data_IF_129511259051
#
_entry.id   IF_129511259051
#
_cell.length_a   1.000
_cell.length_b   1.000
_cell.length_c   1.000
_cell.angle_alpha   90.00
_cell.angle_beta   90.00
_cell.angle_gamma   90.00
#
_symmetry.space_group_name_H-M   'P 1'
#
loop_
_entity.id
_entity.type
_entity.pdbx_description
1 polymer ?
#
# COMPACT_ATOMS: atom_id res chain seq x y z
N UNK A 1 -15.10 20.51 2.61
CA UNK A 1 -14.67 19.48 2.73
C UNK A 1 -13.52 18.80 3.16
N UNK A 2 -13.39 18.59 4.43
CA UNK A 2 -11.64 19.05 4.66
C UNK A 2 -10.90 17.43 4.41
N UNK A 3 -10.34 17.84 3.51
CA UNK A 3 -9.37 16.95 3.13
C UNK A 3 -8.45 16.23 3.84
N UNK A 4 -8.97 14.82 4.31
CA UNK A 4 -7.89 14.12 5.51
C UNK A 4 -6.78 13.71 4.28
N UNK A 5 -5.40 14.22 4.89
CA UNK A 5 -4.36 14.03 4.25
C UNK A 5 -4.10 12.53 4.22
N UNK A 6 -4.56 11.40 4.48
CA UNK A 6 -4.20 10.94 4.25
C UNK A 6 -2.91 10.01 5.05
N UNK A 7 -2.36 10.62 6.54
CA UNK A 7 -1.15 10.22 6.86
C UNK A 7 -0.65 9.18 7.33
N UNK A 8 -1.62 7.93 7.64
CA UNK A 8 -1.93 7.20 8.50
C UNK A 8 -2.40 6.25 7.01
N UNK A 9 -1.54 4.62 6.83
CA UNK A 9 -2.21 3.87 5.96
C UNK A 9 -4.02 3.12 6.67
N UNK A 10 -4.81 3.88 5.63
CA UNK A 10 -6.37 3.26 6.20
C UNK A 10 -6.24 1.84 6.43
N UNK A 11 -7.04 1.29 7.16
CA UNK A 11 -7.79 -0.23 7.51
C UNK A 11 -7.85 -0.71 5.90
N UNK A 12 -8.50 -0.05 5.24
CA UNK A 12 -8.68 -0.67 3.41
C UNK A 12 -7.31 -1.70 3.05
N UNK A 13 -6.52 -0.42 2.97
CA UNK A 13 -5.05 -0.45 2.61
C UNK A 13 -4.15 -1.48 3.26
N UNK A 14 -4.59 -1.69 4.74
CA UNK A 14 -3.47 -2.58 5.39
C UNK A 14 -4.49 -4.18 5.07
N UNK A 15 -4.94 -4.37 4.71
CA UNK A 15 -5.97 -5.83 4.47
C UNK A 15 -5.35 -5.80 2.79
N UNK A 16 -5.64 -5.09 2.11
CA UNK A 16 -5.26 -4.98 0.30
C UNK A 16 -3.84 -5.43 0.31
N UNK A 17 -3.02 -5.00 1.40
CA UNK A 17 -1.66 -5.19 1.71
C UNK A 17 -1.43 -6.72 1.95
N UNK A 18 -1.94 -7.26 2.73
CA UNK A 18 -2.02 -8.52 3.09
C UNK A 18 -2.41 -9.43 2.30
N UNK A 19 -3.30 -8.97 1.54
CA UNK A 19 -4.32 -10.03 0.54
C UNK A 19 -3.25 -10.43 -0.10
N UNK A 20 -2.20 -9.49 -0.81
CA UNK A 20 -1.28 -9.40 -1.78
C UNK A 20 -0.06 -9.97 -1.05
N UNK A 21 -0.22 -10.33 0.16
CA UNK A 21 1.15 -10.56 0.81
C UNK A 21 2.42 -9.67 0.56
N UNK A 22 2.13 -8.29 0.60
CA UNK A 22 2.93 -6.93 0.92
C UNK A 22 3.11 -6.10 1.66
N UNK A 23 4.08 -5.63 2.28
CA UNK A 23 4.06 -4.27 3.29
C UNK A 23 4.84 -3.49 2.46
N UNK A 24 4.71 -2.10 3.12
CA UNK A 24 5.39 -0.94 3.13
C UNK A 24 5.43 -0.11 4.62
N UNK A 25 6.60 0.35 4.45
CA UNK A 25 6.59 0.98 5.93
C UNK A 25 5.42 2.35 5.86
N UNK A 26 5.30 2.61 6.77
CA UNK A 26 4.76 4.71 7.01
C UNK A 26 5.46 5.42 6.33
N UNK A 27 6.44 5.34 6.21
CA UNK A 27 7.52 6.51 5.60
C UNK A 27 7.24 6.29 4.26
N UNK A 28 7.63 4.88 3.43
CA UNK A 28 7.14 4.86 2.25
C UNK A 28 5.61 5.18 1.62
N UNK A 29 4.59 4.86 2.48
CA UNK A 29 3.25 5.74 2.18
C UNK A 29 3.34 7.16 2.43
N UNK A 30 4.16 7.96 3.61
CA UNK A 30 4.09 9.12 3.29
C UNK A 30 5.01 9.98 2.74
N UNK A 31 5.70 9.08 1.84
CA UNK A 31 6.63 9.74 0.40
C UNK A 31 5.41 9.85 -0.63
N UNK A 32 4.02 9.13 -0.72
CA UNK A 32 3.00 8.82 -1.91
C UNK A 32 2.51 10.10 -1.59
N UNK A 33 2.34 10.59 -2.83
CA UNK A 33 1.23 12.25 -3.13
C UNK A 33 0.05 11.55 -2.37
N UNK A 34 -0.92 12.81 -1.98
CA UNK A 34 -2.33 12.25 -1.30
C UNK A 34 -2.84 11.85 -2.71
N UNK A 35 -2.76 12.20 -4.00
CA UNK A 35 -3.78 11.31 -5.15
C UNK A 35 -3.09 9.77 -5.31
N UNK A 36 -1.83 9.70 -5.13
CA UNK A 36 -1.79 8.26 -5.18
C UNK A 36 -1.55 7.17 -3.98
N UNK A 37 -2.19 8.27 -2.77
CA UNK A 37 -2.88 7.59 -1.48
C UNK A 37 -4.54 7.02 -2.35
N UNK A 38 -4.76 8.38 -2.73
CA UNK A 38 -6.43 8.10 -2.52
C UNK A 38 -6.58 7.15 -3.50
N UNK A 39 -5.25 6.83 -4.73
CA UNK A 39 -6.29 5.75 -5.75
C UNK A 39 -5.78 4.53 -4.88
N UNK A 40 -4.75 4.33 -4.39
CA UNK A 40 -4.38 3.19 -3.47
C UNK A 40 -5.91 3.06 -2.35
N UNK A 41 -6.26 3.34 -1.75
CA UNK A 41 -7.49 3.51 -1.54
C UNK A 41 -8.79 3.06 -1.91
N UNK A 42 -9.15 3.46 -2.78
CA UNK A 42 -10.08 3.47 -3.95
C UNK A 42 -10.22 1.77 -4.70
N UNK A 43 -8.80 2.10 -4.94
CA UNK A 43 -8.53 -0.09 -5.50
C UNK A 43 -8.72 -1.15 -4.65
N UNK A 44 -8.20 -0.67 -3.23
CA UNK A 44 -8.26 -1.71 -2.07
C UNK A 44 -9.58 -1.81 -1.63
N UNK A 45 -10.13 -0.22 -1.84
CA UNK A 45 -12.17 -0.22 -1.23
C UNK A 45 -12.63 -1.63 -1.81
N UNK A 46 -12.31 -0.52 -3.73
CA UNK A 46 -13.06 -1.75 -4.22
C UNK A 46 -12.65 -3.29 -4.41
N UNK A 47 -11.68 -3.92 -3.75
CA UNK A 47 -10.71 -5.16 -3.71
C UNK A 47 -10.32 -5.12 -5.29
N UNK A 48 -9.84 -3.96 -6.00
CA UNK A 48 -9.43 -4.60 -7.04
C UNK A 48 -7.46 -5.22 -7.03
N UNK A 49 -7.59 -5.85 -6.39
CA UNK A 49 -5.85 -6.58 -5.76
C UNK A 49 -4.97 -6.47 -6.79
N UNK A 50 -5.48 -6.96 -8.16
CA UNK A 50 -4.14 -6.85 -9.07
C UNK A 50 -4.03 -5.46 -9.73
N UNK A 51 -4.99 -5.26 -9.93
CA UNK A 51 -4.91 -3.08 -10.25
C UNK A 51 -3.69 -2.18 -9.36
N UNK A 52 -4.31 -3.18 -7.61
CA UNK A 52 -3.82 -2.14 -6.58
C UNK A 52 -2.40 -2.74 -6.52
N UNK A 53 -2.06 -3.92 -6.38
CA UNK A 53 -0.50 -4.49 -6.62
C UNK A 53 0.07 -4.08 -7.66
N UNK A 54 -0.26 -4.04 -8.75
CA UNK A 54 0.75 -3.15 -9.83
C UNK A 54 0.74 -1.69 -9.64
N UNK A 55 -0.43 -1.01 -8.98
CA UNK A 55 -0.21 0.65 -8.91
C UNK A 55 0.93 1.29 -7.75
N UNK A 56 0.94 0.05 -6.84
CA UNK A 56 1.63 0.25 -5.59
C UNK A 56 2.88 -0.21 -5.58
N UNK A 57 3.07 -1.29 -6.89
CA UNK A 57 4.66 -1.16 -7.08
C UNK A 57 4.91 0.08 -7.55
N UNK A 58 4.45 0.43 -9.17
CA UNK A 58 4.54 1.74 -9.65
C UNK A 58 5.17 2.70 -8.85
N UNK A 59 3.89 2.61 -7.44
CA UNK A 59 4.26 4.42 -7.39
C UNK A 59 5.63 4.36 -6.22
N UNK A 60 5.63 3.27 -5.36
CA UNK A 60 6.84 2.73 -4.29
C UNK A 60 7.61 2.73 -4.88
N UNK A 61 8.00 2.33 -6.19
CA UNK A 61 9.56 2.50 -6.98
C UNK A 61 9.59 3.41 -7.32
N UNK A 62 8.55 4.77 -7.98
CA UNK A 62 9.02 5.84 -8.27
C UNK A 62 9.37 6.57 -7.13
N UNK A 63 8.56 6.69 -6.01
CA UNK A 63 8.74 7.47 -5.07
C UNK A 63 10.37 7.43 -4.05
N UNK A 64 10.47 5.71 -4.05
CA UNK A 64 11.52 5.59 -2.82
C UNK A 64 12.67 4.83 -3.53
N UNK A 65 12.45 4.36 -4.41
CA UNK A 65 13.78 3.47 -5.52
C UNK A 65 13.41 2.27 -5.23
N UNK A 66 12.57 1.90 -4.24
CA UNK A 66 12.27 0.60 -3.59
C UNK A 66 11.25 -0.30 -3.53
N UNK A 67 11.04 -1.59 -4.01
CA UNK A 67 10.19 -2.25 -4.15
C UNK A 67 9.43 -2.46 -2.75
N UNK A 68 8.01 -2.78 -2.95
CA UNK A 68 6.94 -3.00 -1.96
C UNK A 68 7.79 -4.48 -1.39
N UNK A 69 7.99 -4.89 0.06
CA UNK A 69 8.44 -6.07 0.62
C UNK A 69 7.53 -6.86 0.76
N UNK A 70 8.30 -8.26 0.16
CA UNK A 70 7.29 -9.21 0.33
C UNK A 70 6.88 -9.27 2.24
N UNK A 71 5.64 -9.67 2.32
CA UNK A 71 5.18 -9.96 4.01
C UNK A 71 6.27 -11.37 4.09
N UNK A 72 6.81 -11.13 5.41
CA UNK A 72 8.12 -12.59 5.36
C UNK A 72 6.87 -13.35 5.71
N UNK A 73 6.74 -14.60 5.18
CA UNK A 73 6.01 -16.01 6.13
C UNK A 73 6.76 -15.80 7.40
N UNK A 74 6.21 -15.78 8.64
CA UNK A 74 7.15 -16.18 9.56
C UNK A 74 6.89 -17.94 8.91
N UNK A 75 8.79 -18.21 9.61
CA UNK A 75 8.72 -19.61 9.84
C UNK A 75 7.65 -20.05 10.67
N UNK A 76 6.84 -21.28 10.46
CA UNK A 76 6.16 -22.08 11.17
C UNK A 76 7.23 -22.56 12.23
N UNK A 77 7.09 -22.46 13.65
CA UNK A 77 7.73 -23.02 14.68
C UNK A 77 7.80 -24.64 14.79
N UNK A 78 9.04 -25.23 14.23
CA UNK A 78 8.60 -26.78 14.33
C UNK A 78 8.16 -27.26 16.27
#
# INVERSE_FOLDING_TARGET
MMEEPLEFIPTSVRQALDAIARKISLVDWQALTLDERRRLVELATAAAYDAFAATLNAVVVARTGREPRPLAKTPNPT
#
